data_IF_207847321338
#
_entry.id   IF_207847321338
#
_cell.length_a   1.000
_cell.length_b   1.000
_cell.length_c   1.000
_cell.angle_alpha   90.00
_cell.angle_beta   90.00
_cell.angle_gamma   90.00
#
_symmetry.space_group_name_H-M   'P 1'
#
loop_
_entity.id
_entity.type
_entity.pdbx_description
1 polymer ?
#
# COMPACT_ATOMS: atom_id res chain seq x y z
N UNK A 1 20.89 -4.25 -21.57
CA UNK A 1 20.92 -2.41 -22.08
C UNK A 1 21.01 -1.78 -20.79
N UNK A 2 21.59 -0.91 -20.80
CA UNK A 2 21.61 0.03 -19.51
C UNK A 2 20.63 0.53 -19.15
N UNK A 3 20.14 -0.15 -17.68
CA UNK A 3 18.53 0.55 -17.35
C UNK A 3 18.60 2.00 -17.00
N UNK A 4 17.72 3.16 -17.02
CA UNK A 4 17.88 4.19 -17.07
C UNK A 4 16.59 4.75 -16.09
N UNK A 5 16.77 5.28 -14.79
CA UNK A 5 15.79 5.45 -13.54
C UNK A 5 15.37 6.57 -13.01
N UNK A 6 14.46 7.13 -12.64
CA UNK A 6 14.46 8.18 -12.06
C UNK A 6 14.37 8.00 -10.55
N UNK A 7 14.94 9.15 -9.79
CA UNK A 7 14.75 9.15 -8.51
C UNK A 7 13.66 9.91 -7.79
N UNK A 8 12.76 9.11 -6.83
CA UNK A 8 12.05 9.97 -6.72
C UNK A 8 11.88 9.79 -4.72
N UNK A 9 12.13 11.03 -4.23
CA UNK A 9 11.48 10.54 -2.59
C UNK A 9 11.03 10.53 -1.91
N UNK A 10 10.53 9.56 -1.31
CA UNK A 10 8.96 9.28 -0.40
C UNK A 10 9.13 9.96 0.77
N UNK A 11 9.20 11.63 0.87
CA UNK A 11 9.02 12.10 1.85
C UNK A 11 8.15 11.96 3.12
N UNK A 12 6.61 11.29 2.86
CA UNK A 12 5.93 11.21 3.33
C UNK A 12 6.37 9.66 4.01
N UNK A 13 6.85 8.66 3.47
CA UNK A 13 7.14 7.32 4.22
C UNK A 13 8.36 7.74 4.50
N UNK A 14 9.23 8.50 4.21
CA UNK A 14 10.60 8.53 5.43
C UNK A 14 10.35 9.22 6.56
N UNK A 15 9.34 10.47 6.43
CA UNK A 15 9.01 10.81 7.87
C UNK A 15 8.40 10.01 8.68
N UNK A 16 7.11 9.06 8.21
CA UNK A 16 6.53 8.32 8.66
C UNK A 16 6.95 7.15 9.59
N UNK A 17 8.30 6.37 8.67
CA UNK A 17 9.06 5.75 9.37
C UNK A 17 10.78 5.27 9.97
N UNK A 18 10.73 6.97 10.02
CA UNK A 18 12.24 7.11 10.33
C UNK A 18 12.79 6.74 9.45
N UNK A 19 12.71 5.73 7.92
CA UNK A 19 14.00 5.52 6.91
C UNK A 19 13.92 6.45 5.87
N UNK A 20 14.97 6.82 5.43
CA UNK A 20 15.15 7.51 4.21
C UNK A 20 15.12 6.90 3.12
N UNK A 21 13.64 6.49 2.66
CA UNK A 21 13.54 5.84 1.31
C UNK A 21 13.33 6.29 0.24
N UNK A 22 13.77 5.88 -1.01
CA UNK A 22 13.18 6.67 -2.52
C UNK A 22 12.92 5.62 -3.19
N UNK A 23 12.00 6.04 -3.87
CA UNK A 23 11.46 4.82 -5.00
C UNK A 23 12.57 5.59 -6.37
N UNK A 24 13.21 4.27 -7.02
CA UNK A 24 13.63 4.28 -8.34
C UNK A 24 12.16 4.04 -9.01
N UNK A 25 12.31 4.97 -10.54
CA UNK A 25 11.06 4.72 -11.26
C UNK A 25 11.94 3.86 -12.62
N UNK A 26 11.62 3.00 -13.34
CA UNK A 26 12.11 2.99 -14.86
C UNK A 26 11.99 3.84 -15.74
N UNK A 27 12.80 3.86 -16.76
CA UNK A 27 12.82 5.00 -18.28
C UNK A 27 12.88 6.46 -17.74
N UNK A 28 13.76 6.39 -16.69
CA UNK A 28 14.33 7.80 -16.65
C UNK A 28 15.40 8.31 -16.92
N UNK A 29 16.38 9.24 -16.62
CA UNK A 29 17.42 9.71 -17.35
C UNK A 29 18.40 9.19 -16.49
N UNK A 30 18.81 9.20 -14.96
CA UNK A 30 19.54 8.61 -14.57
C UNK A 30 20.18 6.84 -14.80
N UNK A 31 21.64 6.89 -15.24
CA UNK A 31 21.83 5.29 -15.28
C UNK A 31 21.56 4.75 -13.51
N UNK A 32 20.70 3.47 -13.93
CA UNK A 32 20.67 2.92 -12.10
C UNK A 32 22.20 2.60 -11.66
N UNK A 33 23.41 2.30 -12.57
CA UNK A 33 24.54 2.14 -11.42
C UNK A 33 24.93 3.83 -10.74
N UNK A 34 24.72 4.85 -11.43
CA UNK A 34 24.57 5.99 -11.01
C UNK A 34 23.58 6.51 -9.79
N UNK A 35 22.65 6.45 -9.99
CA UNK A 35 21.24 6.13 -9.12
C UNK A 35 21.45 5.51 -7.69
N UNK A 36 22.17 3.89 -7.65
CA UNK A 36 22.24 3.60 -6.72
C UNK A 36 23.36 4.92 -5.60
N UNK A 37 24.43 5.35 -6.28
CA UNK A 37 25.16 6.51 -5.26
C UNK A 37 23.91 7.34 -4.58
N UNK A 38 23.01 7.42 -4.68
CA UNK A 38 21.94 8.30 -4.06
C UNK A 38 21.75 8.44 -2.79
N UNK A 39 22.73 8.91 -1.77
CA UNK A 39 22.44 8.85 0.05
C UNK A 39 21.20 8.33 -0.07
N UNK A 40 20.96 6.90 0.66
CA UNK A 40 19.21 6.98 1.06
C UNK A 40 19.72 5.47 2.28
N UNK A 41 18.82 5.38 2.89
CA UNK A 41 19.03 4.26 4.16
C UNK A 41 18.18 2.84 3.21
N UNK A 42 17.07 3.29 2.09
CA UNK A 42 16.51 1.86 1.30
C UNK A 42 15.81 2.94 0.01
N UNK A 43 16.39 1.60 -0.85
CA UNK A 43 15.65 1.82 -2.08
C UNK A 43 14.56 1.03 -2.67
N UNK A 44 13.71 1.26 -3.26
CA UNK A 44 12.61 0.35 -3.74
C UNK A 44 12.44 0.60 -5.00
N UNK A 45 11.56 -0.60 -5.83
CA UNK A 45 11.33 -0.07 -7.45
C UNK A 45 10.47 -1.38 -7.74
N UNK A 46 9.20 -1.13 -8.20
CA UNK A 46 8.22 -1.80 -8.12
C UNK A 46 8.68 -1.99 -9.85
N UNK A 47 8.08 -3.31 -10.37
CA UNK A 47 8.56 -3.96 -11.56
C UNK A 47 7.77 -4.72 -12.00
N UNK A 48 7.39 -4.92 -13.47
CA UNK A 48 6.21 -5.51 -13.93
C UNK A 48 6.85 -7.23 -13.77
N UNK A 49 6.33 -7.60 -13.61
CA UNK A 49 6.51 -9.40 -13.31
C UNK A 49 6.56 -10.07 -14.66
N UNK A 50 6.23 -9.31 -16.01
CA UNK A 50 7.11 -9.89 -17.18
C UNK A 50 8.50 -9.14 -17.35
N UNK A 51 8.44 -8.42 -16.91
CA UNK A 51 10.29 -7.49 -17.27
C UNK A 51 11.29 -8.37 -16.79
N UNK A 52 11.61 -9.64 -17.00
CA UNK A 52 12.47 -10.21 -16.17
C UNK A 52 13.95 -10.43 -16.40
N UNK A 53 14.64 -9.78 -17.48
CA UNK A 53 15.89 -9.12 -17.58
C UNK A 53 16.35 -7.66 -16.71
N UNK A 54 15.06 -6.86 -16.75
CA UNK A 54 15.60 -5.86 -15.84
C UNK A 54 15.30 -6.30 -14.10
N UNK A 55 14.29 -7.32 -14.09
CA UNK A 55 14.43 -8.10 -12.69
C UNK A 55 15.58 -8.69 -12.46
N UNK A 56 16.49 -9.29 -13.06
CA UNK A 56 17.70 -9.93 -13.07
C UNK A 56 18.50 -8.79 -13.02
N UNK A 57 18.66 -7.67 -13.69
CA UNK A 57 19.81 -6.94 -13.53
C UNK A 57 19.46 -5.75 -12.00
N UNK A 58 18.31 -5.76 -11.55
CA UNK A 58 18.00 -5.41 -10.12
C UNK A 58 18.87 -6.79 -9.44
N UNK A 59 18.64 -7.65 -9.65
CA UNK A 59 19.71 -8.75 -8.31
C UNK A 59 20.86 -8.50 -8.42
N UNK A 60 21.51 -8.39 -9.69
CA UNK A 60 22.71 -8.24 -9.57
C UNK A 60 23.31 -7.45 -9.21
N UNK A 61 22.35 -6.13 -8.87
CA UNK A 61 22.72 -4.96 -7.94
C UNK A 61 22.53 -5.22 -6.57
N UNK A 62 21.82 -6.41 -6.55
CA UNK A 62 21.35 -6.75 -4.95
C UNK A 62 20.11 -6.40 -4.25
N UNK A 63 19.34 -5.98 -5.34
CA UNK A 63 17.85 -5.58 -4.77
C UNK A 63 17.14 -7.23 -4.58
N UNK A 64 16.45 -7.31 -3.50
CA UNK A 64 16.13 -8.36 -3.29
C UNK A 64 14.23 -7.89 -3.35
N UNK A 65 13.52 -9.58 -3.52
CA UNK A 65 12.01 -9.53 -3.59
C UNK A 65 11.63 -9.70 -2.13
N UNK A 66 10.60 -7.93 -2.24
CA UNK A 66 9.47 -7.77 -1.02
C UNK A 66 8.70 -8.62 -1.18
N UNK A 67 7.87 -8.33 -2.31
CA UNK A 67 6.78 -9.13 -2.78
C UNK A 67 6.63 -9.00 -3.90
N UNK A 68 5.09 -9.55 -4.60
CA UNK A 68 4.57 -10.03 -5.70
C UNK A 68 3.05 -9.35 -5.19
N UNK A 69 2.51 -8.03 -6.53
CA UNK A 69 1.31 -7.87 -6.65
C UNK A 69 0.03 -8.36 -7.41
N UNK A 70 -1.16 -8.30 -7.56
CA UNK A 70 -1.92 -8.43 -8.30
C UNK A 70 -2.82 -7.76 -8.60
N UNK A 71 -2.74 -6.75 -9.39
CA UNK A 71 -4.13 -5.44 -9.82
C UNK A 71 -5.30 -6.20 -10.94
N UNK A 72 -6.57 -6.73 -9.57
CA UNK A 72 -7.76 -6.96 -10.35
C UNK A 72 -8.35 -6.06 -10.77
N UNK A 73 -9.37 -6.32 -11.69
CA UNK A 73 -10.88 -5.56 -12.10
C UNK A 73 -12.16 -6.12 -12.42
N UNK A 74 -13.17 -6.04 -11.68
CA UNK A 74 -14.09 -6.54 -11.81
C UNK A 74 -15.34 -5.85 -12.68
N UNK A 75 -15.72 -5.79 -14.08
CA UNK A 75 -17.21 -5.16 -13.84
C UNK A 75 -18.20 -5.22 -13.25
N UNK A 76 -18.63 -4.13 -12.87
CA UNK A 76 -19.94 -4.20 -11.98
C UNK A 76 -20.89 -4.00 -12.84
N UNK A 77 -22.04 -4.88 -13.28
CA UNK A 77 -23.11 -5.75 -13.99
C UNK A 77 -24.40 -5.25 -13.13
N UNK A 78 -24.81 -5.30 -11.55
CA UNK A 78 -25.93 -5.04 -10.69
C UNK A 78 -25.36 -5.45 -9.80
N UNK A 79 -26.04 -3.94 -8.87
CA UNK A 79 -25.54 -3.89 -7.46
C UNK A 79 -26.47 -3.94 -6.81
N UNK A 80 -26.53 -3.93 -5.39
CA UNK A 80 -27.29 -4.15 -4.66
C UNK A 80 -27.15 -3.82 -3.17
N UNK A 81 -27.83 -3.06 -2.20
CA UNK A 81 -27.92 -2.43 -1.18
C UNK A 81 -27.70 -3.46 -0.05
N UNK A 82 -26.81 -4.14 0.58
CA UNK A 82 -26.59 -5.14 1.90
C UNK A 82 -27.30 -4.80 3.03
N UNK A 83 -27.97 -5.95 3.55
CA UNK A 83 -28.19 -5.33 4.82
C UNK A 83 -26.79 -5.29 5.70
N UNK A 84 -26.74 -4.79 7.19
CA UNK A 84 -25.96 -4.53 7.78
C UNK A 84 -24.96 -3.90 7.39
N UNK A 85 -24.28 -3.47 5.93
CA UNK A 85 -23.21 -2.97 5.99
C UNK A 85 -23.51 -1.47 6.11
N UNK A 86 -22.46 -0.26 6.55
CA UNK A 86 -22.62 0.92 7.20
C UNK A 86 -21.31 1.74 6.79
N UNK A 87 -21.45 2.88 6.39
CA UNK A 87 -20.55 3.95 6.27
C UNK A 87 -20.07 3.70 8.30
N UNK A 88 -18.46 3.77 8.05
CA UNK A 88 -17.59 3.59 9.40
C UNK A 88 -17.98 4.79 10.11
N UNK A 89 -17.80 5.26 11.11
CA UNK A 89 -18.51 6.44 11.92
C UNK A 89 -16.55 6.99 12.55
N UNK A 90 -16.08 7.80 13.09
CA UNK A 90 -15.25 8.13 13.82
C UNK A 90 -14.79 7.23 15.00
N UNK A 91 -15.99 6.91 15.66
CA UNK A 91 -16.11 6.26 16.74
C UNK A 91 -15.51 4.59 16.96
N UNK A 92 -15.43 4.05 15.98
CA UNK A 92 -14.97 3.14 15.32
C UNK A 92 -14.01 2.86 14.85
N UNK A 93 -12.74 4.03 15.02
CA UNK A 93 -11.28 4.47 14.37
C UNK A 93 -10.42 3.00 15.28
N UNK A 94 -10.94 3.56 16.64
CA UNK A 94 -9.77 2.31 17.18
C UNK A 94 -9.95 1.30 17.11
N UNK A 95 -11.09 0.29 16.89
CA UNK A 95 -11.18 -0.95 16.82
C UNK A 95 -10.95 -1.26 15.20
N UNK A 96 -11.11 -0.43 13.98
CA UNK A 96 -10.48 -1.14 12.98
C UNK A 96 -9.36 -0.36 12.48
N UNK A 97 -8.47 0.57 13.78
CA UNK A 97 -7.11 0.53 13.89
C UNK A 97 -6.45 -0.85 14.31
N UNK A 98 -7.30 -1.60 15.24
CA UNK A 98 -6.70 -2.58 15.58
C UNK A 98 -6.68 -3.57 14.92
N UNK A 99 -7.31 -4.09 14.22
CA UNK A 99 -8.20 -4.82 13.42
C UNK A 99 -7.34 -4.59 12.07
N UNK A 100 -6.87 -3.74 11.12
CA UNK A 100 -6.14 -3.27 10.60
C UNK A 100 -4.48 -3.82 10.92
N UNK A 101 -4.44 -2.91 11.72
CA UNK A 101 -2.73 -2.99 12.24
C UNK A 101 -2.54 -4.95 12.05
N UNK A 102 -3.58 -5.61 12.49
CA UNK A 102 -3.33 -6.95 12.73
C UNK A 102 -3.36 -7.78 11.32
N UNK A 103 -4.30 -7.33 10.84
CA UNK A 103 -4.44 -8.40 9.39
C UNK A 103 -3.68 -8.45 8.53
N UNK A 104 -3.04 -6.79 8.14
CA UNK A 104 -1.90 -6.28 7.21
C UNK A 104 -0.84 -6.20 7.87
N UNK A 105 0.02 -7.05 9.01
CA UNK A 105 1.40 -7.25 9.63
C UNK A 105 2.51 -7.50 8.83
N UNK A 106 2.14 -8.57 7.69
CA UNK A 106 2.96 -9.06 6.61
C UNK A 106 2.93 -8.00 5.56
N UNK A 107 2.86 -7.10 4.75
CA UNK A 107 3.08 -6.44 3.47
C UNK A 107 4.52 -6.21 3.40
N UNK A 108 4.97 -5.56 2.39
CA UNK A 108 6.12 -4.81 1.53
C UNK A 108 6.77 -4.30 2.95
N UNK A 109 5.89 -3.72 4.24
CA UNK A 109 6.50 -2.89 5.07
C UNK A 109 7.08 -3.68 6.58
N UNK A 110 7.02 -4.90 5.88
CA UNK A 110 7.38 -5.82 7.30
C UNK A 110 8.90 -6.00 7.49
N UNK A 111 9.58 -6.68 8.71
CA UNK A 111 10.97 -7.05 8.85
C UNK A 111 10.87 -7.60 7.52
N UNK A 112 12.48 -7.74 7.00
CA UNK A 112 13.40 -6.80 7.85
C UNK A 112 13.91 -5.72 7.47
N UNK A 113 12.78 -4.70 6.16
CA UNK A 113 13.06 -3.99 5.40
C UNK A 113 12.39 -2.75 6.27
N UNK A 114 11.63 -2.97 7.19
CA UNK A 114 11.08 -1.78 8.13
C UNK A 114 11.50 -2.89 10.28
N UNK A 115 11.11 -1.98 10.74
CA UNK A 115 10.68 -1.98 12.16
C UNK A 115 9.79 -3.21 12.12
N UNK A 116 9.27 -3.78 13.05
CA UNK A 116 8.72 -4.82 13.33
C UNK A 116 7.05 -4.70 13.46
N UNK A 117 6.49 -3.33 13.79
CA UNK A 117 5.61 -2.57 14.26
C UNK A 117 5.07 -2.02 13.01
N UNK A 118 5.90 -1.82 11.98
CA UNK A 118 6.36 -0.78 10.99
C UNK A 118 4.84 -0.92 9.91
N UNK A 119 4.77 -1.99 9.23
CA UNK A 119 3.14 -2.69 8.76
C UNK A 119 2.26 -2.45 9.57
N UNK A 120 1.82 -3.02 10.61
CA UNK A 120 0.96 -2.07 11.44
C UNK A 120 0.51 -0.57 12.00
N UNK A 121 1.46 0.06 12.31
CA UNK A 121 1.49 0.97 12.07
C UNK A 121 0.77 1.75 10.72
N UNK A 122 0.94 1.24 9.85
CA UNK A 122 0.32 2.18 8.38
C UNK A 122 -0.81 1.82 8.30
N UNK A 123 -0.94 0.44 8.28
CA UNK A 123 -2.74 0.04 7.98
C UNK A 123 -3.52 0.80 8.97
N UNK A 124 -2.84 0.95 10.08
CA UNK A 124 -3.90 1.39 11.34
C UNK A 124 -3.93 2.80 10.53
N UNK A 125 -2.94 3.05 10.39
CA UNK A 125 -3.03 5.10 10.06
C UNK A 125 -4.15 5.25 8.76
N UNK A 126 -3.67 4.11 7.74
CA UNK A 126 -4.44 4.14 6.35
C UNK A 126 -6.01 3.97 6.87
N UNK A 127 -6.49 3.15 7.30
CA UNK A 127 -7.99 3.04 7.62
C UNK A 127 -8.51 3.83 8.20
N UNK A 128 -7.80 4.74 9.34
CA UNK A 128 -8.08 5.96 9.88
C UNK A 128 -8.81 7.15 9.24
N UNK A 129 -7.51 6.93 7.92
CA UNK A 129 -7.48 8.19 6.75
C UNK A 129 -9.08 7.89 5.82
N UNK A 130 -9.13 6.65 5.74
CA UNK A 130 -10.22 6.08 5.13
C UNK A 130 -11.85 6.47 6.06
N UNK A 131 -12.16 6.20 6.90
CA UNK A 131 -12.92 7.02 7.65
C UNK A 131 -13.05 8.47 7.92
N UNK A 132 -11.89 8.73 7.92
CA UNK A 132 -11.83 10.64 8.30
C UNK A 132 -12.50 10.84 6.17
N UNK A 133 -12.02 10.23 5.27
CA UNK A 133 -12.13 11.02 3.82
C UNK A 133 -10.90 11.78 3.82
N UNK A 134 -10.23 11.79 3.95
CA UNK A 134 -8.36 11.89 4.12
C UNK A 134 -7.75 11.44 2.53
N UNK A 135 -8.04 10.20 2.04
CA UNK A 135 -6.91 9.63 1.58
C UNK A 135 -7.51 8.44 0.74
N UNK A 136 -8.56 7.66 1.68
CA UNK A 136 -9.77 6.84 0.59
C UNK A 136 -11.19 7.81 0.94
N UNK A 137 -12.09 7.78 -0.11
CA UNK A 137 -13.20 8.06 0.12
C UNK A 137 -14.52 8.07 1.26
N UNK A 138 -14.43 7.08 1.38
CA UNK A 138 -15.39 6.27 2.42
C UNK A 138 -14.62 4.65 2.77
N UNK A 139 -14.61 4.68 4.17
CA UNK A 139 -14.85 3.62 4.74
C UNK A 139 -15.99 2.34 4.89
N UNK A 140 -16.56 1.62 4.52
CA UNK A 140 -17.77 0.29 4.98
C UNK A 140 -17.20 -0.36 6.03
N UNK A 141 -17.99 -0.92 6.81
CA UNK A 141 -17.99 -1.95 7.72
C UNK A 141 -19.39 -2.93 7.85
N UNK A 142 -19.20 -3.99 8.44
CA UNK A 142 -20.14 -5.21 8.03
C UNK A 142 -19.84 -5.03 9.43
N UNK A 143 -21.52 -5.29 10.44
CA UNK A 143 -21.63 -5.43 11.32
C UNK A 143 -22.90 -6.91 11.60
N UNK A 144 -22.89 -7.22 12.90
CA UNK A 144 -23.67 -8.32 13.19
C UNK A 144 -25.28 -7.37 13.65
N UNK A 145 -25.98 -8.45 14.32
CA UNK A 145 -27.40 -8.05 15.04
C UNK A 145 -26.83 -7.59 16.45
N UNK A 146 -25.65 -7.81 17.37
CA UNK A 146 -25.47 -6.89 18.24
C UNK A 146 -24.44 -5.53 18.14
N UNK A 147 -24.05 -5.50 16.84
CA UNK A 147 -23.14 -4.28 16.59
C UNK A 147 -21.54 -4.43 16.93
N UNK A 148 -21.45 -5.56 16.67
CA UNK A 148 -19.99 -6.05 16.52
C UNK A 148 -19.61 -5.91 14.70
N UNK A 149 -18.01 -5.67 14.80
CA UNK A 149 -17.56 -5.46 13.63
C UNK A 149 -17.46 -7.34 13.23
N UNK A 150 -17.65 -7.44 11.83
CA UNK A 150 -17.42 -8.09 11.13
C UNK A 150 -16.34 -8.19 10.04
N UNK A 151 -16.21 -7.19 9.52
CA UNK A 151 -15.31 -6.58 8.28
C UNK A 151 -15.44 -5.61 8.78
N UNK A 152 -14.33 -4.80 7.19
CA UNK A 152 -14.85 -3.65 6.83
C UNK A 152 -14.22 -3.60 5.05
N UNK A 153 -14.04 -2.44 4.37
CA UNK A 153 -13.52 -2.05 3.30
C UNK A 153 -13.47 -0.74 3.36
N UNK A 154 -12.27 -0.05 2.83
CA UNK A 154 -12.03 1.10 2.43
C UNK A 154 -11.75 1.11 0.69
N UNK A 155 -12.51 2.36 0.11
CA UNK A 155 -13.17 2.69 -0.96
C UNK A 155 -12.46 3.95 -1.77
N UNK A 156 -12.23 4.42 -2.50
CA UNK A 156 -11.57 5.50 -3.28
C UNK A 156 -12.65 5.39 -5.12
N UNK A 157 -12.96 6.51 -5.25
CA UNK A 157 -13.44 6.75 -7.03
C UNK A 157 -11.58 7.07 -7.07
N UNK A 158 -11.19 6.95 -8.69
CA UNK A 158 -10.23 6.81 -9.63
C UNK A 158 -10.83 6.72 -10.91
N UNK A 159 -11.08 8.18 -11.74
CA UNK A 159 -11.36 7.71 -12.75
C UNK A 159 -12.50 7.06 -13.75
N UNK A 160 -13.40 7.26 -12.57
CA UNK A 160 -15.13 6.82 -13.13
C UNK A 160 -14.85 5.22 -12.70
N UNK A 161 -14.11 4.40 -12.27
CA UNK A 161 -14.05 3.08 -11.60
C UNK A 161 -13.89 3.49 -9.74
N UNK A 162 -14.21 2.54 -8.92
CA UNK A 162 -13.87 2.47 -7.54
C UNK A 162 -12.78 1.53 -7.06
N UNK A 163 -11.74 2.09 -6.60
CA UNK A 163 -11.00 0.75 -5.85
C UNK A 163 -10.52 0.71 -4.49
N UNK A 164 -10.77 -0.77 -4.37
CA UNK A 164 -10.26 -1.01 -3.05
C UNK A 164 -9.36 -0.96 -2.23
N UNK A 165 -9.11 -0.25 -1.03
CA UNK A 165 -7.87 0.29 -0.55
C UNK A 165 -7.51 -1.13 0.03
N UNK A 166 -8.34 -1.03 1.52
CA UNK A 166 -8.85 -2.18 2.13
C UNK A 166 -9.61 -3.47 2.40
N UNK A 167 -9.58 -4.52 2.29
CA UNK A 167 -10.24 -5.50 2.93
C UNK A 167 -10.40 -6.24 3.79
N UNK A 168 -11.07 -5.96 4.83
CA UNK A 168 -10.57 -7.17 6.52
C UNK A 168 -11.61 -7.45 7.04
#
# INVERSE_FOLDING_TARGET
>A
MPVHVNINPLSWESAFFGVDTVRLEPQGDIPLEQALRHPCALMQMKVAASETALIDTLQQHQFRLAEGEADLALALKQTERQAGIRIAREAQIPLLRDAASQLFSQSRFRAPWYAPDASGRFYAQWIENAVRGAFDDQCLVASDAAGQLQGFVSLRAVDGDARIGLLG
#
